data_IF_463641269236
#
_entry.id   IF_463641269236
#
_cell.length_a   1.000
_cell.length_b   1.000
_cell.length_c   1.000
_cell.angle_alpha   90.00
_cell.angle_beta   90.00
_cell.angle_gamma   90.00
#
_symmetry.space_group_name_H-M   'P 1'
#
loop_
_entity.id
_entity.type
_entity.pdbx_description
1 polymer ?
#
# COMPACT_ATOMS: atom_id res chain seq x y z
N UNK A 1 -22.65 0.44 15.75
CA UNK A 1 -22.59 0.83 13.98
C UNK A 1 -21.38 -0.03 13.58
N UNK A 2 -21.75 -0.37 12.43
CA UNK A 2 -20.68 -1.49 11.91
C UNK A 2 -19.52 -0.63 10.69
N UNK A 3 -18.27 -1.18 11.28
CA UNK A 3 -17.26 -0.52 10.63
C UNK A 3 -16.30 -1.08 9.73
N UNK A 4 -17.25 -2.03 9.55
CA UNK A 4 -16.95 -2.73 7.98
C UNK A 4 -18.08 -2.56 6.59
N UNK A 5 -16.80 -2.52 5.38
CA UNK A 5 -18.00 -2.49 4.52
C UNK A 5 -18.16 -3.60 3.65
N UNK A 6 -18.81 -4.55 2.86
CA UNK A 6 -18.43 -5.69 2.26
C UNK A 6 -18.21 -5.03 0.66
N UNK A 7 -17.30 -5.92 0.25
CA UNK A 7 -17.02 -5.60 -1.36
C UNK A 7 -17.38 -6.80 -1.89
N UNK A 8 -17.71 -7.11 -3.41
CA UNK A 8 -17.38 -7.94 -4.15
C UNK A 8 -16.29 -7.69 -5.25
N UNK A 9 -15.48 -8.23 -5.70
CA UNK A 9 -14.23 -7.77 -6.33
C UNK A 9 -14.16 -9.44 -7.54
N UNK A 10 -13.75 -9.14 -8.80
CA UNK A 10 -13.32 -10.46 -9.44
C UNK A 10 -11.71 -10.24 -9.97
N UNK A 11 -10.90 -11.41 -9.27
CA UNK A 11 -9.73 -11.37 -9.44
C UNK A 11 -9.40 -12.90 -10.69
N UNK A 12 -8.24 -12.97 -11.41
CA UNK A 12 -7.72 -13.58 -12.10
C UNK A 12 -7.67 -14.83 -11.26
N UNK A 13 -8.05 -16.10 -11.68
CA UNK A 13 -8.22 -17.61 -11.29
C UNK A 13 -6.95 -17.62 -10.08
N UNK A 14 -5.81 -17.80 -10.55
CA UNK A 14 -4.60 -17.77 -10.17
C UNK A 14 -4.24 -16.59 -8.73
N UNK A 15 -4.75 -15.69 -8.92
CA UNK A 15 -4.77 -14.94 -7.64
C UNK A 15 -5.78 -15.18 -6.41
N UNK A 16 -7.06 -15.55 -6.69
CA UNK A 16 -8.03 -15.96 -5.77
C UNK A 16 -7.57 -17.84 -5.72
N UNK A 17 -6.90 -18.58 -6.42
CA UNK A 17 -6.01 -19.61 -5.05
C UNK A 17 -5.50 -19.39 -4.83
N UNK A 18 -4.21 -18.24 -5.24
CA UNK A 18 -3.09 -17.79 -3.93
C UNK A 18 -3.66 -17.26 -2.75
N UNK A 19 -4.71 -16.53 -2.73
CA UNK A 19 -5.61 -16.31 -1.55
C UNK A 19 -5.71 -17.36 -0.95
N UNK A 20 -6.48 -18.50 -1.51
CA UNK A 20 -7.40 -19.41 -0.90
C UNK A 20 -5.95 -20.80 -0.02
N UNK A 21 -4.62 -20.53 -0.86
CA UNK A 21 -3.86 -21.58 -0.33
C UNK A 21 -3.04 -20.59 1.16
N UNK A 22 -3.22 -19.65 1.37
CA UNK A 22 -2.92 -18.79 2.09
C UNK A 22 -4.11 -18.66 3.41
N UNK A 23 -5.02 -19.04 3.49
CA UNK A 23 -6.35 -19.29 4.11
C UNK A 23 -5.81 -21.17 4.25
N UNK A 24 -5.96 -21.50 3.39
CA UNK A 24 -5.44 -23.39 3.93
C UNK A 24 -4.31 -23.30 4.55
N UNK A 25 -3.32 -23.07 4.76
CA UNK A 25 -2.09 -23.22 5.60
C UNK A 25 -2.19 -22.30 6.75
N UNK A 26 -3.19 -21.77 7.09
CA UNK A 26 -3.39 -21.25 8.15
C UNK A 26 -2.43 -20.38 8.61
N UNK A 27 -1.90 -19.57 7.12
CA UNK A 27 -1.27 -18.10 7.70
C UNK A 27 -2.43 -17.33 7.65
N UNK A 28 -4.13 -17.44 7.70
CA UNK A 28 -4.77 -16.26 7.59
C UNK A 28 -6.05 -17.05 7.77
N UNK A 29 -7.04 -16.61 8.48
CA UNK A 29 -8.69 -16.99 8.84
C UNK A 29 -9.35 -16.72 7.91
N UNK A 30 -9.57 -15.67 6.39
CA UNK A 30 -9.97 -16.07 5.62
C UNK A 30 -9.54 -14.67 4.37
N UNK A 31 -9.53 -15.24 3.17
CA UNK A 31 -9.53 -14.16 1.96
C UNK A 31 -9.63 -12.70 2.57
N UNK A 32 -10.73 -12.71 3.31
CA UNK A 32 -11.05 -11.24 3.70
C UNK A 32 -9.77 -10.69 4.72
N UNK A 33 -9.10 -11.32 5.07
CA UNK A 33 -8.07 -11.23 6.02
C UNK A 33 -6.78 -10.77 5.01
N UNK A 34 -6.79 -11.67 4.09
CA UNK A 34 -5.40 -11.90 3.62
C UNK A 34 -5.25 -10.27 2.29
N UNK A 35 -6.75 -10.07 1.85
CA UNK A 35 -6.57 -9.25 1.10
C UNK A 35 -6.78 -7.70 1.74
N UNK A 36 -6.98 -7.77 3.18
CA UNK A 36 -7.06 -6.71 4.17
C UNK A 36 -5.49 -6.17 4.27
N UNK A 37 -5.32 -7.15 4.64
CA UNK A 37 -3.19 -6.99 4.47
C UNK A 37 -2.84 -6.49 3.64
N UNK A 38 -2.68 -6.98 2.77
CA UNK A 38 -2.24 -6.49 1.32
C UNK A 38 -2.37 -5.18 0.85
N UNK A 39 -3.70 -4.78 1.52
CA UNK A 39 -4.25 -3.40 1.34
C UNK A 39 -3.42 -2.10 2.31
N UNK A 40 -3.47 -2.77 3.60
CA UNK A 40 -2.23 -1.93 4.73
C UNK A 40 -1.00 -1.90 3.88
N UNK A 41 -0.27 -2.83 3.69
CA UNK A 41 0.77 -2.90 3.68
C UNK A 41 1.35 -2.13 1.92
N UNK A 42 -0.13 -2.32 1.25
CA UNK A 42 0.23 -0.92 -0.02
C UNK A 42 -0.26 0.73 0.71
N UNK A 43 -1.02 0.67 1.19
CA UNK A 43 -1.52 2.23 1.83
C UNK A 43 0.03 2.92 2.67
N UNK A 44 0.50 1.99 3.39
CA UNK A 44 1.70 2.24 3.99
C UNK A 44 2.50 2.68 3.16
N UNK A 45 2.75 1.94 2.12
CA UNK A 45 3.87 2.15 1.28
C UNK A 45 3.77 3.35 0.41
N UNK A 46 2.37 4.21 0.01
CA UNK A 46 2.28 4.77 -0.80
C UNK A 46 2.32 6.15 0.06
N UNK A 47 1.67 5.97 1.63
CA UNK A 47 1.96 7.03 2.69
C UNK A 47 3.54 7.21 2.78
N UNK A 48 4.65 6.66 3.06
CA UNK A 48 5.76 6.52 2.96
C UNK A 48 6.56 7.49 1.87
N UNK A 49 6.40 7.15 0.63
CA UNK A 49 6.33 7.80 -0.50
C UNK A 49 5.95 9.15 -0.48
N UNK A 50 4.67 8.98 -0.70
CA UNK A 50 4.44 10.80 -0.28
C UNK A 50 5.15 11.44 1.09
N UNK A 51 5.81 11.04 2.15
CA UNK A 51 5.87 11.59 3.16
C UNK A 51 7.51 12.28 2.52
N UNK A 52 8.38 11.00 1.93
CA UNK A 52 9.84 11.21 1.12
C UNK A 52 9.62 12.17 0.36
N UNK A 53 8.58 12.26 -0.65
CA UNK A 53 8.34 13.76 -1.79
C UNK A 53 8.44 14.98 -0.76
N UNK A 54 7.82 14.84 -0.50
CA UNK A 54 7.31 16.28 0.64
C UNK A 54 8.56 16.43 1.38
N UNK A 55 8.97 15.91 2.10
CA UNK A 55 9.76 16.38 3.15
C UNK A 55 11.99 16.39 2.91
N UNK A 56 12.11 15.14 1.65
CA UNK A 56 13.23 15.48 1.34
C UNK A 56 13.44 16.35 -0.38
N UNK A 57 12.50 15.66 -0.60
CA UNK A 57 12.67 16.26 -2.70
C UNK A 57 11.82 17.52 -2.76
N UNK A 58 11.08 18.19 -1.49
CA UNK A 58 10.71 19.42 -2.04
C UNK A 58 11.34 20.32 -1.10
N UNK A 59 12.38 20.01 -0.58
CA UNK A 59 13.06 21.20 0.53
C UNK A 59 14.89 21.19 -0.34
N UNK A 60 15.05 19.66 -1.15
CA UNK A 60 15.77 20.01 -2.00
C UNK A 60 15.74 20.42 -3.12
N UNK A 61 14.89 20.77 -4.04
CA UNK A 61 14.17 21.09 -4.98
C UNK A 61 14.18 22.78 -4.92
N UNK A 62 13.64 23.24 -3.69
CA UNK A 62 13.37 24.72 -2.86
C UNK A 62 15.01 25.13 -2.83
N UNK A 63 16.12 24.42 -2.12
CA UNK A 63 16.83 24.82 -1.88
C UNK A 63 18.08 25.55 -3.38
N UNK A 64 18.06 24.38 -4.51
CA UNK A 64 18.17 24.02 -5.50
C UNK A 64 18.00 25.70 -6.35
N UNK A 65 16.60 25.33 -6.51
CA UNK A 65 15.88 27.22 -7.07
C UNK A 65 16.28 28.13 -6.56
N UNK A 66 16.65 28.45 -4.79
CA UNK A 66 16.84 29.46 -4.63
C UNK A 66 18.32 30.28 -4.23
N UNK A 67 19.20 28.90 -4.25
CA UNK A 67 20.37 29.25 -4.97
C UNK A 67 21.42 28.07 -5.88
N UNK A 68 21.19 28.37 -7.30
CA UNK A 68 21.57 28.28 -8.27
C UNK A 68 22.74 27.99 -8.72
N UNK A 69 23.25 28.51 -7.86
CA UNK A 69 25.12 28.75 -8.08
C UNK A 69 26.36 27.52 -7.01
N UNK A 70 25.47 26.71 -6.60
CA UNK A 70 25.87 25.83 -5.25
C UNK A 70 25.94 24.29 -5.95
N UNK A 71 25.96 24.05 -7.30
CA UNK A 71 26.22 23.31 -8.04
C UNK A 71 27.85 23.12 -8.94
#
# INVERSE_FOLDING_TARGET
MRTTRQLSITLPNEMADALRDRVNSGAYASESEVIRDGLRALFARDQAVEEWLRNEVAETCGALHSNPEDV
#
